data_IF_195555449768
#
_entry.id   IF_195555449768
#
_cell.length_a   1.000
_cell.length_b   1.000
_cell.length_c   1.000
_cell.angle_alpha   90.00
_cell.angle_beta   90.00
_cell.angle_gamma   90.00
#
_symmetry.space_group_name_H-M   'P 1'
#
loop_
_entity.id
_entity.type
_entity.pdbx_description
1 polymer ?
#
# COMPACT_ATOMS: atom_id res chain seq x y z
N UNK A 1 11.85 28.10 -6.62
CA UNK A 1 10.81 27.76 -6.89
C UNK A 1 10.11 26.51 -5.94
N UNK A 2 8.84 26.99 -5.48
CA UNK A 2 8.43 25.43 -4.87
C UNK A 2 7.96 24.24 -5.58
N UNK A 3 8.39 23.38 -5.26
CA UNK A 3 8.12 21.80 -6.33
C UNK A 3 6.72 21.49 -5.40
N UNK A 4 5.65 20.83 -6.58
CA UNK A 4 4.87 19.85 -5.86
C UNK A 4 5.16 18.89 -5.56
N UNK A 5 5.47 17.96 -4.38
CA UNK A 5 5.77 16.76 -4.28
C UNK A 5 4.72 15.98 -4.43
N UNK A 6 5.02 15.21 -5.53
CA UNK A 6 4.11 13.81 -6.31
C UNK A 6 3.80 12.89 -5.18
N UNK A 7 5.32 12.34 -5.22
CA UNK A 7 5.38 11.52 -4.55
C UNK A 7 6.29 11.09 -3.50
N UNK A 8 6.16 10.91 -2.97
CA UNK A 8 7.42 10.89 -1.26
C UNK A 8 6.97 9.07 -0.53
N UNK A 9 7.61 8.34 -0.73
CA UNK A 9 7.77 6.83 -0.31
C UNK A 9 7.75 7.00 1.38
N UNK A 10 8.53 8.08 1.67
CA UNK A 10 8.52 8.04 3.20
C UNK A 10 7.43 8.57 3.75
N UNK A 11 6.52 9.14 3.60
CA UNK A 11 5.38 10.35 3.89
C UNK A 11 4.89 9.15 5.38
N UNK A 12 3.70 8.36 4.25
CA UNK A 12 2.71 7.64 5.51
C UNK A 12 2.81 6.57 5.92
N UNK A 13 2.39 6.19 7.27
CA UNK A 13 2.49 4.97 8.03
C UNK A 13 2.35 3.92 7.29
N UNK A 14 3.38 2.39 6.92
CA UNK A 14 3.26 1.17 6.42
C UNK A 14 1.93 0.95 5.99
N UNK A 15 1.23 1.26 6.93
CA UNK A 15 -0.19 0.79 7.50
C UNK A 15 -1.48 1.18 7.21
N UNK A 16 -2.59 1.02 7.21
CA UNK A 16 -3.91 1.49 7.54
C UNK A 16 -4.13 1.37 8.70
N UNK A 17 -4.52 2.40 9.37
CA UNK A 17 -4.52 2.49 10.69
C UNK A 17 -5.60 1.85 11.64
N UNK A 18 -6.69 1.47 10.36
CA UNK A 18 -7.88 1.15 10.70
C UNK A 18 -7.89 -0.78 11.06
N UNK A 19 -6.88 -1.29 10.14
CA UNK A 19 -6.17 -2.88 10.35
C UNK A 19 -5.68 -2.84 11.63
N UNK A 20 -4.81 -1.84 12.57
CA UNK A 20 -3.90 -1.92 13.71
C UNK A 20 -5.43 -1.78 14.79
N UNK A 21 -6.34 -1.00 14.77
CA UNK A 21 -7.43 -0.93 15.57
C UNK A 21 -8.29 -2.11 15.51
N UNK A 22 -8.51 -2.87 14.41
CA UNK A 22 -9.26 -3.93 14.01
C UNK A 22 -8.53 -5.07 14.56
N UNK A 23 -7.15 -5.66 14.41
CA UNK A 23 -6.18 -6.82 15.38
C UNK A 23 -6.41 -6.88 16.38
N UNK A 24 -6.21 -5.22 17.27
CA UNK A 24 -6.39 -4.78 18.73
C UNK A 24 -7.37 -5.54 19.15
N UNK A 25 -8.71 -4.67 18.86
CA UNK A 25 -9.67 -5.04 19.25
C UNK A 25 -10.18 -6.50 19.94
N UNK A 26 -9.46 -7.34 18.04
CA UNK A 26 -9.94 -8.88 18.50
C UNK A 26 -8.97 -9.67 19.38
N UNK A 27 -7.81 -9.16 19.22
CA UNK A 27 -6.71 -9.72 20.40
C UNK A 27 -7.39 -8.78 22.01
N UNK A 28 -7.47 -8.00 21.83
CA UNK A 28 -8.12 -7.45 23.23
C UNK A 28 -9.65 -8.19 23.81
N UNK A 29 -10.48 -8.12 22.63
CA UNK A 29 -11.82 -8.91 23.47
C UNK A 29 -11.56 -10.13 23.36
N UNK A 30 -10.85 -11.03 22.95
CA UNK A 30 -10.75 -12.38 23.17
C UNK A 30 -9.60 -12.54 24.44
N UNK A 31 -8.95 -11.68 24.63
CA UNK A 31 -8.27 -11.52 26.14
C UNK A 31 -9.27 -11.14 27.34
N UNK A 32 -9.95 -10.40 26.82
CA UNK A 32 -10.73 -10.46 28.13
C UNK A 32 -12.06 -11.05 28.12
N UNK A 33 -12.53 -11.70 26.84
CA UNK A 33 -13.40 -13.01 27.42
C UNK A 33 -12.75 -13.98 27.79
N UNK A 34 -11.54 -14.30 27.49
CA UNK A 34 -10.51 -15.80 28.24
C UNK A 34 -10.93 -15.10 29.73
N UNK A 35 -10.25 -13.98 30.41
CA UNK A 35 -10.64 -13.73 31.91
C UNK A 35 -11.81 -13.42 32.24
N UNK A 36 -13.07 -12.71 31.96
CA UNK A 36 -14.02 -13.18 32.45
C UNK A 36 -14.65 -15.02 32.45
N UNK A 37 -14.47 -15.51 31.21
CA UNK A 37 -14.80 -16.72 31.29
C UNK A 37 -13.92 -17.43 32.60
N UNK A 38 -12.93 -17.35 32.88
CA UNK A 38 -11.73 -17.93 33.92
C UNK A 38 -12.10 -17.48 35.16
N UNK A 39 -13.01 -16.19 35.45
CA UNK A 39 -13.17 -15.63 37.04
C UNK A 39 -15.17 -16.62 36.88
N UNK A 40 -15.96 -16.94 35.53
CA UNK A 40 -17.17 -16.99 35.99
C UNK A 40 -16.74 -19.07 36.00
N UNK A 41 -15.94 -19.35 35.60
CA UNK A 41 -15.23 -21.23 35.97
C UNK A 41 -14.65 -20.92 37.37
N UNK A 42 -13.92 -19.73 37.93
CA UNK A 42 -13.55 -20.04 39.20
C UNK A 42 -14.86 -19.86 40.19
N UNK A 43 -16.12 -19.99 39.61
CA UNK A 43 -16.80 -19.87 40.91
C UNK A 43 -17.99 -21.27 41.10
N UNK A 44 -17.55 -21.87 39.69
CA UNK A 44 -18.30 -23.01 39.88
C UNK A 44 -17.52 -24.27 40.40
N UNK A 45 -18.75 -25.18 40.75
CA UNK A 45 -18.44 -26.60 41.77
C UNK A 45 -17.73 -27.37 40.94
N UNK A 46 -17.77 -27.58 39.47
CA UNK A 46 -17.26 -28.22 38.64
C UNK A 46 -17.33 -27.44 37.23
N UNK A 47 -16.32 -26.23 37.18
CA UNK A 47 -15.82 -26.12 35.45
C UNK A 47 -15.76 -26.56 34.26
N UNK A 48 -16.55 -26.53 33.67
CA UNK A 48 -16.52 -27.76 32.07
C UNK A 48 -14.91 -27.73 31.47
N UNK A 49 -14.22 -29.17 31.59
CA UNK A 49 -13.23 -29.12 30.25
C UNK A 49 -13.19 -28.63 29.15
N UNK A 50 -12.45 -27.38 29.13
CA UNK A 50 -12.74 -27.30 27.61
C UNK A 50 -11.34 -27.28 26.94
N UNK A 51 -10.98 -28.72 26.03
CA UNK A 51 -10.15 -29.65 25.27
C UNK A 51 -10.30 -28.71 23.54
N UNK A 52 -9.36 -28.09 23.41
CA UNK A 52 -9.80 -27.48 22.04
C UNK A 52 -9.81 -26.08 21.66
N UNK A 53 -10.04 -25.58 20.66
CA UNK A 53 -10.45 -23.82 19.99
C UNK A 53 -11.73 -23.41 20.82
N UNK A 54 -11.29 -22.76 21.95
CA UNK A 54 -12.16 -21.81 22.66
C UNK A 54 -12.49 -20.47 21.50
N UNK A 55 -13.96 -19.67 21.79
CA UNK A 55 -14.25 -18.61 21.04
C UNK A 55 -13.20 -17.75 21.59
N UNK A 56 -12.27 -17.73 22.48
CA UNK A 56 -11.42 -16.43 22.84
C UNK A 56 -10.31 -16.93 22.32
N UNK A 57 -9.47 -17.91 21.86
CA UNK A 57 -8.72 -18.46 21.01
C UNK A 57 -8.39 -18.34 19.67
N UNK A 58 -9.53 -18.44 19.18
CA UNK A 58 -9.99 -18.40 18.01
C UNK A 58 -9.88 -16.52 17.43
N UNK A 59 -10.48 -15.81 18.63
CA UNK A 59 -10.50 -13.99 18.22
C UNK A 59 -9.45 -13.93 18.32
N UNK A 60 -8.32 -14.29 19.54
CA UNK A 60 -6.88 -13.95 18.86
C UNK A 60 -6.29 -14.17 18.07
N UNK A 61 -6.53 -15.49 17.74
CA UNK A 61 -5.85 -16.31 16.70
C UNK A 61 -5.75 -15.53 15.12
N UNK A 62 -7.34 -14.78 14.91
CA UNK A 62 -7.74 -14.17 14.12
C UNK A 62 -7.23 -13.08 14.06
N UNK A 63 -6.96 -12.39 14.91
CA UNK A 63 -6.25 -10.52 15.44
C UNK A 63 -5.22 -11.19 15.07
N UNK A 64 -4.47 -11.85 15.40
CA UNK A 64 -2.89 -12.37 15.06
C UNK A 64 -2.26 -12.57 14.01
N UNK A 65 -3.90 -12.96 12.89
CA UNK A 65 -3.61 -13.30 11.38
C UNK A 65 -3.41 -12.04 10.78
N UNK A 66 -4.71 -11.00 11.62
CA UNK A 66 -4.72 -9.74 10.86
C UNK A 66 -3.68 -9.17 10.99
N UNK A 67 -2.77 -9.12 12.15
CA UNK A 67 -1.82 -8.09 12.53
C UNK A 67 -0.37 -8.82 12.02
N UNK A 68 -0.72 -10.14 11.35
CA UNK A 68 0.99 -10.22 10.43
C UNK A 68 0.48 -9.89 9.43
N UNK A 69 -0.48 -10.07 8.76
CA UNK A 69 -0.36 -9.69 7.05
C UNK A 69 -1.27 -8.55 7.01
N UNK A 70 -1.88 -7.48 8.00
CA UNK A 70 -1.44 -5.80 7.83
C UNK A 70 -0.53 -5.02 8.49
N UNK A 71 0.26 -5.89 9.53
CA UNK A 71 1.00 -4.90 10.08
C UNK A 71 2.16 -5.08 9.69
N UNK A 72 2.56 -6.59 9.84
CA UNK A 72 3.61 -7.52 9.61
C UNK A 72 4.12 -7.13 8.57
N UNK A 73 3.30 -7.49 6.95
CA UNK A 73 3.90 -7.38 5.76
C UNK A 73 3.96 -6.17 5.02
N UNK A 74 3.64 -5.27 5.99
CA UNK A 74 3.62 -3.59 5.35
C UNK A 74 4.50 -3.37 6.01
N UNK A 75 4.75 -3.47 7.17
CA UNK A 75 5.57 -2.84 7.96
C UNK A 75 7.26 -3.60 7.50
N UNK A 76 7.27 -4.82 7.24
CA UNK A 76 8.00 -5.35 6.11
C UNK A 76 8.56 -4.87 5.31
N UNK A 77 7.36 -4.33 4.05
CA UNK A 77 7.90 -4.14 2.72
C UNK A 77 8.01 -2.69 2.87
N UNK A 78 7.63 -1.67 3.76
CA UNK A 78 8.42 -0.47 4.10
C UNK A 78 9.80 -0.60 4.33
N UNK A 79 9.77 -1.41 5.79
CA UNK A 79 11.26 -1.24 6.48
C UNK A 79 12.45 -1.59 4.59
N UNK A 80 12.08 -3.23 4.21
CA UNK A 80 12.93 -3.16 2.47
C UNK A 80 13.01 -1.92 1.97
N UNK A 81 11.96 -0.78 1.82
CA UNK A 81 11.84 0.17 0.91
C UNK A 81 12.64 1.41 1.78
N UNK A 82 12.58 1.83 2.95
CA UNK A 82 13.51 2.72 3.49
C UNK A 82 14.55 2.22 3.68
N UNK A 83 15.04 0.72 3.61
CA UNK A 83 16.34 0.46 3.26
C UNK A 83 17.45 0.46 1.78
N UNK A 84 16.64 0.10 0.94
CA UNK A 84 16.76 0.82 -0.51
C UNK A 84 17.13 2.65 -0.78
N UNK A 85 16.29 3.07 0.14
CA UNK A 85 15.86 4.15 0.37
C UNK A 85 17.62 4.85 0.61
N UNK A 86 17.66 4.37 1.97
CA UNK A 86 18.96 4.62 2.43
C UNK A 86 20.26 4.00 1.66
N UNK A 87 20.07 2.97 1.18
CA UNK A 87 21.51 2.43 -0.04
C UNK A 87 21.60 3.67 -0.80
N UNK A 88 20.33 4.61 -1.08
CA UNK A 88 21.00 5.73 -2.44
C UNK A 88 20.97 4.55 -3.64
N UNK A 89 19.57 3.34 -3.81
CA UNK A 89 18.93 2.60 -4.65
C UNK A 89 17.43 3.23 -5.19
N UNK A 90 17.44 4.57 -4.31
CA UNK A 90 15.81 6.19 -4.74
C UNK A 90 16.66 6.66 -5.12
N UNK A 91 15.94 6.80 -6.66
CA UNK A 91 16.00 8.32 -7.31
C UNK A 91 14.74 9.58 -7.03
N UNK A 92 15.74 10.48 -7.01
CA UNK A 92 14.63 11.76 -6.56
C UNK A 92 14.83 12.68 -8.47
N UNK A 93 13.58 13.20 -9.18
CA UNK A 93 13.91 13.67 -10.07
C UNK A 93 13.08 15.12 -9.92
N UNK A 94 13.73 16.33 -10.48
CA UNK A 94 12.52 17.58 -9.70
C UNK A 94 12.80 18.17 -11.48
N UNK A 95 11.41 18.92 -11.92
CA UNK A 95 11.27 19.50 -13.35
C UNK A 95 10.15 19.39 -13.58
N UNK A 96 10.02 20.23 -14.81
CA UNK A 96 8.48 20.58 -15.42
C UNK A 96 8.39 19.17 -15.65
N UNK A 97 7.04 18.99 -16.09
CA UNK A 97 6.09 17.57 -16.58
C UNK A 97 6.30 18.57 -17.88
N UNK A 98 6.79 17.17 -19.13
CA UNK A 98 6.66 17.06 -20.13
C UNK A 98 5.76 16.16 -21.11
N UNK A 99 5.33 15.80 -22.18
CA UNK A 99 4.97 15.48 -23.24
C UNK A 99 3.69 14.78 -22.33
N UNK A 100 2.66 15.26 -21.52
CA UNK A 100 1.69 14.75 -21.34
C UNK A 100 0.65 14.64 -21.86
N UNK A 101 0.04 13.26 -21.82
CA UNK A 101 -0.99 12.50 -22.57
C UNK A 101 -1.52 11.49 -22.28
N UNK A 102 -2.57 10.56 -22.99
CA UNK A 102 -3.51 9.37 -22.70
C UNK A 102 -3.01 8.67 -23.81
N UNK A 103 -2.32 7.32 -23.50
CA UNK A 103 -2.25 6.59 -24.50
C UNK A 103 -3.37 4.96 -23.71
N UNK A 104 -3.78 4.46 -25.42
CA UNK A 104 -4.96 3.61 -24.90
C UNK A 104 -4.00 1.92 -25.31
N UNK A 105 -3.95 1.00 -23.90
CA UNK A 105 -2.84 -0.27 -24.43
C UNK A 105 -4.15 -1.78 -24.39
N UNK A 106 -3.87 -2.45 -25.43
CA UNK A 106 -4.91 -3.83 -25.64
C UNK A 106 -3.81 -4.73 -24.94
N UNK A 107 -4.94 -5.25 -23.82
CA UNK A 107 -3.71 -6.44 -22.74
C UNK A 107 -4.34 -7.56 -23.79
N UNK A 108 -3.04 -8.23 -23.64
CA UNK A 108 -3.01 -9.95 -24.50
C UNK A 108 -3.98 -11.03 -24.41
N UNK A 109 -5.26 -10.99 -23.91
CA UNK A 109 -5.98 -11.79 -23.39
C UNK A 109 -6.96 -12.03 -24.61
N UNK A 110 -6.91 -13.30 -24.74
CA UNK A 110 -7.41 -13.72 -26.65
C UNK A 110 -8.99 -14.10 -26.41
N UNK A 111 -9.23 -13.72 -25.25
CA UNK A 111 -10.95 -14.05 -25.61
C UNK A 111 -11.76 -12.63 -24.88
N UNK A 112 -11.19 -11.44 -24.49
CA UNK A 112 -12.09 -10.34 -24.59
C UNK A 112 -11.00 -9.08 -24.91
N UNK A 113 -11.54 -8.41 -25.75
CA UNK A 113 -11.18 -6.81 -26.46
C UNK A 113 -11.31 -6.07 -25.20
N UNK A 114 -10.43 -6.00 -23.80
CA UNK A 114 -10.26 -5.50 -23.10
C UNK A 114 -9.31 -4.34 -23.40
N UNK A 115 -9.62 -2.85 -23.41
CA UNK A 115 -8.70 -1.73 -23.51
C UNK A 115 -8.22 -1.07 -22.29
N UNK A 116 -7.25 -0.76 -22.17
CA UNK A 116 -7.08 0.15 -20.43
C UNK A 116 -6.40 1.49 -21.46
N UNK A 117 -6.87 2.33 -20.59
CA UNK A 117 -6.10 3.86 -21.13
C UNK A 117 -5.14 3.77 -20.12
N UNK A 118 -4.06 4.86 -20.19
CA UNK A 118 -2.68 4.76 -19.90
C UNK A 118 -3.06 6.46 -19.60
N UNK A 119 -2.27 6.83 -18.68
CA UNK A 119 -1.46 8.47 -19.05
C UNK A 119 0.12 8.18 -18.72
N UNK A 120 0.99 9.37 -19.57
CA UNK A 120 1.65 9.22 -19.86
C UNK A 120 2.72 10.74 -19.97
N UNK A 121 3.76 10.72 -18.94
CA UNK A 121 4.42 12.25 -19.18
C UNK A 121 6.20 11.48 -18.81
N UNK A 122 6.90 12.91 -18.61
CA UNK A 122 8.19 13.09 -18.70
C UNK A 122 8.40 13.93 -17.29
N UNK A 123 8.89 13.90 -16.52
CA UNK A 123 9.59 14.55 -15.33
C UNK A 123 11.37 15.16 -15.89
N UNK A 124 11.48 16.13 -15.62
CA UNK A 124 12.73 16.47 -16.65
C UNK A 124 13.18 15.64 -17.51
N UNK A 125 13.74 15.96 -18.21
CA UNK A 125 14.41 15.26 -19.70
C UNK A 125 14.94 14.01 -19.64
N UNK A 126 14.80 13.40 -18.66
CA UNK A 126 15.03 11.91 -17.98
C UNK A 126 14.56 10.91 -17.69
N UNK A 127 13.28 11.00 -17.08
CA UNK A 127 12.39 10.00 -16.68
C UNK A 127 10.94 9.96 -17.17
N UNK A 128 10.54 8.94 -17.93
CA UNK A 128 9.20 8.22 -18.28
C UNK A 128 8.50 7.83 -17.51
N UNK A 129 6.90 8.19 -17.01
CA UNK A 129 6.15 7.51 -15.90
C UNK A 129 4.80 7.05 -16.93
N UNK A 130 4.51 6.42 -16.83
CA UNK A 130 3.10 5.53 -17.55
C UNK A 130 2.46 4.74 -16.26
N UNK A 131 1.21 5.13 -16.23
CA UNK A 131 0.27 4.64 -15.67
C UNK A 131 -1.47 4.11 -15.77
N UNK A 132 -2.03 3.21 -15.73
CA UNK A 132 -2.99 3.32 -15.78
C UNK A 132 -4.18 3.74 -15.15
N UNK A 133 -4.87 4.45 -16.14
CA UNK A 133 -5.82 5.77 -16.10
C UNK A 133 -7.30 5.04 -15.30
N UNK A 134 -7.77 3.53 -15.53
CA UNK A 134 -9.09 3.31 -14.93
C UNK A 134 -8.64 2.80 -13.77
N UNK A 135 -7.73 3.07 -12.73
CA UNK A 135 -7.11 3.18 -11.55
C UNK A 135 -7.22 4.54 -10.90
N UNK A 136 -7.76 5.48 -11.46
CA UNK A 136 -7.61 7.18 -11.40
C UNK A 136 -6.59 7.44 -11.15
N UNK A 137 -6.44 8.56 -12.45
CA UNK A 137 -4.99 9.03 -12.86
C UNK A 137 -4.12 9.22 -12.41
N UNK A 138 -2.78 9.09 -13.11
CA UNK A 138 -1.38 8.74 -13.27
C UNK A 138 -0.82 9.09 -11.82
N UNK A 139 -0.85 7.71 -11.28
CA UNK A 139 0.54 7.82 -10.04
C UNK A 139 0.24 8.21 -8.61
N UNK A 140 -0.96 8.50 -8.13
CA UNK A 140 -1.51 8.37 -6.22
C UNK A 140 -2.36 7.66 -6.24
N UNK A 141 -2.65 6.20 -5.87
CA UNK A 141 -3.43 5.64 -4.97
C UNK A 141 -3.03 4.86 -3.98
N UNK A 142 -2.52 4.56 -2.93
CA UNK A 142 -2.76 3.70 -1.87
C UNK A 142 -2.74 4.78 -0.72
N UNK A 143 -3.04 5.68 -0.64
CA UNK A 143 -3.89 7.23 0.27
C UNK A 143 -4.51 7.94 -0.18
N UNK A 144 -5.14 8.81 0.99
CA UNK A 144 -6.52 9.88 1.32
C UNK A 144 -6.16 11.13 0.24
N UNK A 145 -5.44 11.12 -0.60
CA UNK A 145 -4.68 12.42 -0.97
C UNK A 145 -5.44 12.82 -2.29
N UNK A 146 -5.77 14.45 -2.34
CA UNK A 146 -6.91 14.51 -3.89
C UNK A 146 -6.03 14.16 -4.94
N UNK A 147 -6.85 14.04 -6.03
CA UNK A 147 -6.43 14.03 -7.26
C UNK A 147 -5.75 14.86 -7.57
N UNK A 148 -4.79 15.17 -8.28
CA UNK A 148 -3.99 15.96 -9.27
C UNK A 148 -4.14 16.13 -10.29
N UNK A 149 -4.81 17.03 -11.12
CA UNK A 149 -4.39 17.55 -12.96
C UNK A 149 -3.54 17.63 -13.05
N UNK A 150 -2.54 16.29 -13.79
CA UNK A 150 -1.62 16.57 -14.13
C UNK A 150 -1.46 17.67 -15.62
N UNK A 151 -0.25 18.57 -16.03
CA UNK A 151 -0.29 19.53 -17.05
C UNK A 151 1.11 19.54 -17.70
N UNK A 152 1.38 20.05 -18.57
CA UNK A 152 2.82 20.52 -19.34
C UNK A 152 3.56 21.93 -18.38
N UNK A 153 4.66 21.56 -18.06
CA UNK A 153 4.98 22.70 -17.36
C UNK A 153 5.10 22.89 -15.65
N UNK A 154 3.81 21.27 -15.40
CA UNK A 154 4.33 21.68 -13.77
C UNK A 154 5.75 21.52 -13.41
N UNK A 155 5.94 22.14 -12.23
CA UNK A 155 7.31 21.48 -11.72
C UNK A 155 6.42 20.94 -10.53
N UNK A 156 7.20 19.73 -10.63
CA UNK A 156 7.11 18.62 -9.55
C UNK A 156 8.24 17.96 -9.26
N UNK A 157 8.13 16.93 -7.90
CA UNK A 157 9.39 16.11 -7.88
C UNK A 157 8.95 14.88 -7.39
N UNK A 158 9.48 14.15 -8.12
CA UNK A 158 9.37 12.09 -8.02
C UNK A 158 10.23 11.69 -7.27
N UNK A 159 9.85 10.88 -6.23
CA UNK A 159 10.96 9.67 -5.63
C UNK A 159 10.62 8.79 -6.47
N UNK A 160 11.50 7.36 -6.98
CA UNK A 160 10.97 6.40 -7.09
C UNK A 160 12.42 5.30 -7.07
N UNK A 161 12.38 4.19 -6.70
CA UNK A 161 12.56 3.14 -7.12
C UNK A 161 12.96 2.72 -8.06
N UNK A 162 14.54 2.38 -9.09
CA UNK A 162 15.00 2.07 -10.34
C UNK A 162 14.31 0.82 -10.24
N UNK A 163 13.23 0.29 -10.85
CA UNK A 163 13.46 -1.12 -11.34
C UNK A 163 14.27 -1.84 -12.06
N UNK A 164 15.14 -3.28 -11.92
CA UNK A 164 15.66 -3.52 -12.45
C UNK A 164 15.47 -3.79 -14.00
N UNK A 165 15.86 -2.66 -14.96
CA UNK A 165 16.31 -2.84 -16.49
C UNK A 165 15.39 -3.29 -17.03
N UNK A 166 14.21 -3.42 -17.06
CA UNK A 166 12.97 -3.65 -18.04
C UNK A 166 11.75 -3.23 -18.53
N UNK A 167 11.73 -1.90 -17.75
CA UNK A 167 10.46 -0.96 -18.00
C UNK A 167 11.48 -0.07 -19.10
N UNK A 168 12.13 -0.28 -20.48
CA UNK A 168 12.15 0.48 -21.31
C UNK A 168 10.70 1.52 -21.94
N UNK A 169 11.07 2.19 -21.77
CA UNK A 169 9.82 3.26 -22.41
C UNK A 169 9.81 2.88 -23.64
N UNK A 170 8.18 2.67 -24.10
CA UNK A 170 7.64 2.27 -25.30
C UNK A 170 8.53 2.93 -26.53
N UNK A 171 9.20 2.35 -27.28
CA UNK A 171 10.40 2.40 -28.04
C UNK A 171 9.44 3.07 -28.74
N UNK A 172 9.25 4.57 -29.35
CA UNK A 172 8.44 5.13 -30.29
C UNK A 172 9.03 4.64 -32.02
#
# INVERSE_FOLDING_TARGET
MAYRVLYDIAQEPPFEIELVWLSGGFVLLGIIWRLVQRARDRKRIDPPKRTGFTTPKMLIGFGMVIAVIGIGLMGWDNWRLRKAIRNGEAQVVEGPIQSWGTERVRTARTDKREYHLYERFYVGDSIWFGYYQDVGQAGFHNGKNPTITFKDGMLVRATYLYADGNDDPPRS
#
